data_IF_966403331706
#
_entry.id   IF_966403331706
#
_cell.length_a   1.000
_cell.length_b   1.000
_cell.length_c   1.000
_cell.angle_alpha   90.00
_cell.angle_beta   90.00
_cell.angle_gamma   90.00
#
_symmetry.space_group_name_H-M   'P 1'
#
loop_
_entity.id
_entity.type
_entity.pdbx_description
1 polymer ?
#
# COMPACT_ATOMS: atom_id res chain seq x y z
N UNK A 1 4.14 -16.93 -0.95
CA UNK A 1 3.61 -15.14 -1.71
C UNK A 1 2.95 -14.33 -1.70
N UNK A 2 1.30 -14.77 -1.80
CA UNK A 2 0.20 -14.43 -1.19
C UNK A 2 0.04 -13.77 -0.04
N UNK A 3 0.37 -14.65 1.03
CA UNK A 3 0.41 -14.13 2.11
C UNK A 3 1.13 -12.59 2.48
N UNK A 4 2.39 -12.81 2.23
CA UNK A 4 3.81 -11.61 1.99
C UNK A 4 2.79 -10.29 1.76
N UNK A 5 1.95 -10.63 -0.07
CA UNK A 5 1.32 -9.28 -0.05
C UNK A 5 0.57 -8.81 0.19
N UNK A 6 -0.37 -9.48 1.03
CA UNK A 6 -1.45 -9.14 2.12
C UNK A 6 -0.77 -8.36 3.23
N UNK A 7 0.10 -8.72 3.84
CA UNK A 7 1.10 -8.36 4.78
C UNK A 7 1.37 -6.63 4.38
N UNK A 8 1.80 -6.88 3.20
CA UNK A 8 2.72 -5.60 2.67
C UNK A 8 1.83 -4.51 2.58
N UNK A 9 0.31 -5.26 2.12
CA UNK A 9 -0.69 -3.91 1.86
C UNK A 9 -1.34 -3.28 2.77
N UNK A 10 -1.21 -4.04 4.36
CA UNK A 10 -2.35 -4.13 5.41
C UNK A 10 -0.84 -3.00 6.23
N UNK A 11 0.60 -3.10 6.03
CA UNK A 11 1.43 -1.87 6.33
C UNK A 11 1.45 -0.69 5.59
N UNK A 12 1.46 -0.77 4.33
CA UNK A 12 1.20 0.25 3.77
C UNK A 12 0.24 1.08 3.74
N UNK A 13 -1.21 0.75 4.01
CA UNK A 13 -2.91 1.15 4.49
C UNK A 13 -2.09 1.39 6.26
N UNK A 14 -1.82 1.03 6.93
CA UNK A 14 -1.53 0.92 8.14
C UNK A 14 -2.72 0.48 8.73
N UNK A 15 -3.41 -0.53 8.39
CA UNK A 15 -4.67 -1.25 8.50
C UNK A 15 -4.54 -2.51 8.65
N UNK A 16 -5.52 -3.25 9.48
CA UNK A 16 -5.60 -4.70 9.26
C UNK A 16 -7.04 -4.88 8.37
N UNK A 17 -7.04 -5.93 7.74
CA UNK A 17 -7.87 -6.00 6.73
C UNK A 17 -9.36 -7.47 7.62
N UNK A 18 -9.91 -6.88 8.18
CA UNK A 18 -10.66 -8.35 9.71
C UNK A 18 -11.97 -8.29 9.22
N UNK A 19 -12.89 -7.06 8.89
CA UNK A 19 -14.00 -7.25 8.95
C UNK A 19 -14.74 -6.59 7.28
N UNK A 20 -15.55 -7.10 7.12
CA UNK A 20 -16.31 -6.87 5.70
C UNK A 20 -16.36 -5.03 5.17
N UNK A 21 -16.54 -4.34 6.19
CA UNK A 21 -16.13 -2.30 5.89
C UNK A 21 -14.63 -2.68 5.08
N UNK A 22 -13.77 -3.10 5.96
CA UNK A 22 -12.29 -3.07 5.33
C UNK A 22 -11.96 -3.08 4.19
N UNK A 23 -12.60 -4.08 3.81
CA UNK A 23 -12.76 -4.61 2.16
C UNK A 23 -13.49 -3.82 1.03
N UNK A 24 -14.62 -2.95 1.53
CA UNK A 24 -15.00 -2.14 0.72
C UNK A 24 -14.04 -0.81 0.58
N UNK A 25 -13.61 -0.41 1.71
CA UNK A 25 -12.37 0.53 2.05
C UNK A 25 -11.26 0.27 0.85
N UNK A 26 -10.86 -0.62 1.04
CA UNK A 26 -9.63 -1.10 0.37
C UNK A 26 -9.89 -0.84 -1.52
N UNK A 27 -10.97 -1.50 -1.24
CA UNK A 27 -11.33 -1.50 -3.09
C UNK A 27 -11.73 -0.30 -3.59
N UNK A 28 -11.74 0.23 -2.62
CA UNK A 28 -12.26 2.03 -3.29
C UNK A 28 -10.63 2.41 -3.55
N UNK A 29 -9.55 2.06 -2.68
CA UNK A 29 -8.42 2.30 -2.67
C UNK A 29 -7.30 2.19 -3.66
N UNK A 30 -7.73 0.63 -4.06
CA UNK A 30 -7.37 -0.16 -5.36
C UNK A 30 -7.73 0.73 -6.23
N UNK A 31 -8.87 1.06 -6.81
CA UNK A 31 -9.27 2.01 -7.42
C UNK A 31 -9.01 3.24 -8.07
N UNK A 32 -8.68 3.98 -6.85
CA UNK A 32 -8.36 5.57 -6.60
C UNK A 32 -6.67 5.36 -7.33
N UNK A 33 -5.94 4.16 -6.75
CA UNK A 33 -4.68 4.30 -7.13
C UNK A 33 -4.46 3.85 -8.61
N UNK A 34 -4.62 2.15 -8.79
CA UNK A 34 -4.54 1.76 -10.04
C UNK A 34 -5.27 2.08 -10.98
N UNK A 35 -6.33 2.73 -10.76
CA UNK A 35 -7.53 3.04 -11.91
C UNK A 35 -7.64 1.60 -12.62
N UNK A 36 -7.65 0.40 -11.62
CA UNK A 36 -8.68 -0.82 -11.94
C UNK A 36 -9.25 -1.55 -10.63
N UNK A 37 -10.30 -1.88 -11.13
CA UNK A 37 -11.05 -2.58 -10.29
C UNK A 37 -11.10 -4.27 -9.18
N UNK A 38 -11.01 -3.96 -8.30
CA UNK A 38 -11.38 -5.12 -7.75
C UNK A 38 -12.23 -5.42 -6.26
N UNK A 39 -13.52 -6.06 -6.70
CA UNK A 39 -14.26 -6.15 -6.22
C UNK A 39 -14.13 -6.68 -4.11
N UNK A 40 -14.50 -6.09 -3.30
CA UNK A 40 -14.76 -6.13 -1.96
C UNK A 40 -15.26 -7.58 -1.53
N UNK A 41 -15.95 -8.62 -2.45
CA UNK A 41 -15.81 -9.83 -2.55
C UNK A 41 -14.98 -10.60 -2.67
N UNK A 42 -14.08 -10.30 -4.08
CA UNK A 42 -12.56 -10.34 -4.66
C UNK A 42 -11.67 -10.58 -3.63
N UNK A 43 -11.41 -9.00 -2.37
CA UNK A 43 -10.47 -9.07 -1.71
C UNK A 43 -11.10 -9.69 -0.53
N UNK A 44 -11.94 -10.22 0.18
CA UNK A 44 -12.64 -11.08 0.99
C UNK A 44 -12.12 -12.87 0.93
N UNK A 45 -12.14 -13.32 -0.57
CA UNK A 45 -11.72 -14.37 -0.71
C UNK A 45 -10.28 -14.18 -0.93
N UNK A 46 -9.55 -13.56 -1.26
CA UNK A 46 -8.09 -13.34 -1.55
C UNK A 46 -7.40 -13.27 0.15
N UNK A 47 -8.09 -12.47 1.03
CA UNK A 47 -7.52 -12.28 2.39
C UNK A 47 -8.11 -13.59 3.16
N UNK A 48 -9.01 -14.46 2.51
CA UNK A 48 -9.45 -16.00 3.55
C UNK A 48 -10.47 -15.88 4.01
N UNK A 49 -11.51 -14.58 4.26
CA UNK A 49 -12.53 -13.83 5.15
C UNK A 49 -13.56 -15.25 4.85
N UNK A 50 -13.85 -15.35 3.67
CA UNK A 50 -14.52 -15.98 2.92
C UNK A 50 -13.79 -17.46 2.48
N UNK A 51 -14.32 -18.76 2.95
CA UNK A 51 -13.15 -20.37 2.43
C UNK A 51 -14.15 -20.72 1.31
N UNK A 52 -13.40 -20.56 0.26
CA UNK A 52 -14.13 -20.91 -0.79
C UNK A 52 -12.99 -21.92 -1.91
N UNK A 53 -12.12 -21.69 -1.30
CA UNK A 53 -10.89 -22.55 -1.98
C UNK A 53 -9.94 -22.30 -3.31
N UNK A 54 -10.60 -21.20 -3.67
CA UNK A 54 -9.79 -20.36 -4.97
C UNK A 54 -9.22 -19.64 -5.02
N UNK A 55 -8.12 -19.95 -5.65
CA UNK A 55 -7.07 -19.01 -5.32
C UNK A 55 -7.64 -17.50 -6.40
N UNK A 56 -6.90 -16.32 -5.98
CA UNK A 56 -7.05 -15.61 -6.78
C UNK A 56 -6.80 -15.27 -8.15
N UNK A 57 -7.07 -14.70 -8.92
CA UNK A 57 -6.55 -14.89 -10.19
C UNK A 57 -5.55 -13.82 -11.13
N UNK A 58 -4.66 -14.33 -11.79
CA UNK A 58 -3.43 -13.88 -12.11
C UNK A 58 -3.79 -12.34 -11.77
N UNK A 59 -4.90 -11.65 -12.79
CA UNK A 59 -5.28 -10.40 -12.92
C UNK A 59 -5.87 -9.69 -11.02
N UNK A 60 -6.05 -9.94 -10.31
CA UNK A 60 -5.80 -9.38 -8.74
C UNK A 60 -4.99 -9.43 -7.99
N UNK A 61 -4.04 -10.81 -8.18
CA UNK A 61 -2.57 -10.50 -8.02
C UNK A 61 -1.59 -9.36 -8.61
N UNK A 62 -1.90 -9.00 -10.04
CA UNK A 62 -1.49 -8.21 -10.36
C UNK A 62 -1.89 -6.70 -10.29
N UNK A 63 -3.07 -6.42 -9.86
CA UNK A 63 -3.84 -5.28 -9.15
C UNK A 63 -3.10 -4.66 -8.12
N UNK A 64 -3.34 -5.82 -7.29
CA UNK A 64 -2.45 -5.88 -5.65
C UNK A 64 -0.85 -5.67 -5.60
N UNK A 65 -0.67 -6.33 -6.60
CA UNK A 65 1.06 -5.56 -6.81
C UNK A 65 1.55 -3.87 -7.05
N UNK A 66 0.20 -4.05 -8.20
CA UNK A 66 0.05 -2.67 -8.96
C UNK A 66 0.00 -1.38 -7.82
N UNK A 67 -0.99 -1.69 -6.54
CA UNK A 67 -1.50 -0.89 -5.54
C UNK A 67 -0.32 -0.64 -4.85
N UNK A 68 0.87 -1.83 -4.31
CA UNK A 68 1.98 -1.59 -3.74
C UNK A 68 3.06 -0.78 -4.45
N UNK A 69 3.07 -0.35 -5.64
CA UNK A 69 4.21 -0.11 -6.72
C UNK A 69 4.80 -0.26 -7.77
N UNK A 70 4.24 -1.76 -7.56
CA UNK A 70 5.08 -2.79 -8.65
C UNK A 70 4.40 -2.75 -9.68
N UNK A 71 4.67 -3.08 -10.96
CA UNK A 71 4.14 -3.66 -12.33
C UNK A 71 3.22 -4.62 -12.31
N UNK A 72 4.00 -5.83 -11.71
CA UNK A 72 2.47 -7.08 -11.60
C UNK A 72 3.58 -7.86 -10.29
N UNK A 73 3.00 -9.04 -10.06
CA UNK A 73 2.71 -9.55 -9.24
C UNK A 73 4.53 -10.69 -9.06
N UNK A 74 4.58 -10.54 -10.49
CA UNK A 74 6.19 -11.16 -10.65
C UNK A 74 6.85 -10.44 -10.21
N UNK A 75 7.24 -9.23 -10.94
CA UNK A 75 8.20 -8.00 -10.39
C UNK A 75 8.12 -8.31 -8.84
N UNK A 76 6.76 -7.96 -7.90
CA UNK A 76 6.86 -8.00 -6.56
C UNK A 76 7.95 -9.37 -6.48
N UNK A 77 7.41 -10.57 -6.83
CA UNK A 77 8.09 -11.46 -6.34
C UNK A 77 9.38 -11.92 -6.48
N UNK A 78 10.02 -11.42 -7.68
CA UNK A 78 11.60 -11.08 -7.93
C UNK A 78 12.04 -10.06 -6.44
N UNK A 79 11.20 -8.98 -6.15
CA UNK A 79 11.58 -8.28 -4.90
C UNK A 79 11.44 -8.98 -3.55
N UNK A 80 11.05 -9.73 -3.51
CA UNK A 80 11.31 -10.62 -2.00
C UNK A 80 12.59 -11.70 -1.81
N UNK A 81 13.12 -11.76 -2.79
CA UNK A 81 14.13 -12.30 -3.11
C UNK A 81 15.59 -11.79 -2.94
N UNK A 82 15.16 -10.21 -3.35
CA UNK A 82 16.38 -9.65 -3.81
C UNK A 82 16.53 -8.73 -2.23
N UNK A 83 17.33 -8.76 -1.37
CA UNK A 83 17.19 -8.84 0.33
C UNK A 83 17.37 -6.94 0.49
N UNK A 84 17.00 -6.33 -0.51
CA UNK A 84 17.46 -4.68 -0.90
C UNK A 84 15.57 -4.29 -0.08
N UNK A 85 15.06 -4.47 1.42
CA UNK A 85 13.93 -3.91 1.45
C UNK A 85 13.68 -2.72 0.88
N UNK A 86 13.06 -2.29 -0.61
CA UNK A 86 12.89 -1.33 -1.18
C UNK A 86 11.86 0.06 -0.09
N UNK A 87 12.18 1.51 -0.05
CA UNK A 87 11.41 2.39 0.68
C UNK A 87 9.81 1.73 0.22
N UNK A 88 9.04 1.32 1.34
CA UNK A 88 7.97 1.59 0.93
C UNK A 88 7.28 2.86 1.57
N UNK A 89 6.31 2.99 0.81
CA UNK A 89 5.21 4.07 0.34
C UNK A 89 4.31 3.73 1.36
N UNK A 90 4.08 4.71 2.05
CA UNK A 90 2.77 4.59 3.28
C UNK A 90 1.35 5.79 2.78
N UNK A 91 0.43 5.06 2.97
CA UNK A 91 -1.13 5.46 2.23
C UNK A 91 -1.92 5.97 4.20
N UNK A 92 -1.73 7.36 4.25
CA UNK A 92 -2.05 7.73 5.47
C UNK A 92 -1.99 8.73 6.80
N UNK A 93 -0.22 9.02 5.89
CA UNK A 93 0.48 9.76 7.04
C UNK A 93 0.44 10.60 5.81
N UNK A 94 -0.67 12.14 5.83
CA UNK A 94 -0.07 13.01 4.72
C UNK A 94 -0.34 14.25 6.18
N UNK A 95 0.83 15.39 5.01
CA UNK A 95 0.97 16.90 5.89
C UNK A 95 0.43 17.84 5.17
N UNK A 96 -0.43 18.58 5.29
CA UNK A 96 -1.35 19.92 4.74
C UNK A 96 -0.42 20.89 5.04
N UNK A 97 0.14 21.51 4.03
CA UNK A 97 0.71 22.78 3.79
C UNK A 97 -0.15 23.68 4.67
N UNK A 98 -1.25 23.68 4.75
CA UNK A 98 -1.86 24.78 6.45
C UNK A 98 -1.57 24.48 7.44
N UNK A 99 -0.85 23.35 7.86
CA UNK A 99 -0.94 22.58 8.86
C UNK A 99 0.99 22.96 9.52
N UNK A 100 1.93 24.15 8.27
CA UNK A 100 3.16 24.32 8.36
C UNK A 100 3.14 25.62 8.64
N UNK A 101 4.18 26.38 9.22
CA UNK A 101 4.22 27.25 9.58
C UNK A 101 5.93 27.63 8.60
N UNK A 102 6.51 28.78 8.39
CA UNK A 102 7.44 29.22 7.64
C UNK A 102 8.56 29.15 8.28
N UNK A 103 9.70 27.99 7.70
CA UNK A 103 10.61 27.96 8.72
C UNK A 103 10.58 26.61 9.31
N UNK A 104 9.09 25.71 9.35
CA UNK A 104 9.08 24.44 10.30
C UNK A 104 10.34 23.43 9.07
N UNK A 105 10.80 22.44 9.90
CA UNK A 105 11.76 21.34 9.65
C UNK A 105 11.11 20.35 9.58
N UNK A 106 10.70 19.43 8.53
CA UNK A 106 10.09 17.94 8.69
C UNK A 106 10.84 17.33 8.26
N UNK A 107 11.14 16.17 9.37
CA UNK A 107 12.55 14.86 8.87
C UNK A 107 11.53 13.85 8.14
N UNK A 108 12.09 13.32 7.35
CA UNK A 108 11.55 12.12 6.53
C UNK A 108 12.43 10.80 7.09
N UNK A 109 12.07 9.87 7.32
CA UNK A 109 13.26 9.04 7.64
C UNK A 109 12.15 7.41 7.35
N UNK A 110 13.11 7.00 6.49
CA UNK A 110 12.75 5.56 6.22
C UNK A 110 14.14 4.61 5.82
N UNK A 111 13.66 2.67 6.09
CA UNK A 111 14.91 2.09 6.37
C UNK A 111 15.87 2.47 5.30
N UNK A 112 17.24 1.75 5.53
CA UNK A 112 17.66 1.08 6.97
C UNK A 112 17.83 2.82 7.67
N UNK A 113 18.24 3.81 7.16
CA UNK A 113 19.13 4.93 8.01
C UNK A 113 18.60 6.16 7.06
N UNK A 114 17.98 5.84 6.23
CA UNK A 114 18.09 7.43 5.44
C UNK A 114 17.35 8.19 6.05
N UNK A 115 17.49 9.71 5.89
CA UNK A 115 16.94 10.79 6.30
C UNK A 115 16.31 11.96 5.34
N UNK A 116 15.59 12.72 5.23
CA UNK A 116 15.55 13.55 4.50
C UNK A 116 15.05 14.47 5.51
N UNK A 117 15.48 15.93 5.67
CA UNK A 117 15.32 16.97 6.20
C UNK A 117 14.80 18.24 5.28
N UNK A 118 13.49 18.89 4.91
CA UNK A 118 12.92 19.79 4.31
C UNK A 118 12.27 20.76 5.32
N UNK A 119 12.92 22.09 4.88
CA UNK A 119 12.20 23.41 5.05
C UNK A 119 11.15 23.54 4.51
N UNK A 120 10.04 24.13 5.46
CA UNK A 120 9.29 24.63 4.51
C UNK A 120 8.78 25.96 4.11
N UNK A 121 9.20 26.63 2.93
CA UNK A 121 9.57 28.24 2.76
C UNK A 121 8.40 29.08 3.09
N UNK A 122 7.09 28.83 3.46
CA UNK A 122 5.89 29.86 3.03
C UNK A 122 5.38 29.49 1.73
N UNK A 123 4.75 30.37 1.26
CA UNK A 123 3.58 30.33 0.46
C UNK A 123 3.19 29.35 -0.72
N UNK A 124 2.07 29.00 0.25
CA UNK A 124 1.23 27.53 -0.31
C UNK A 124 0.25 28.22 -0.85
#
# INVERSE_FOLDING_TARGET
MEKILREMIEKMVGRKMVVPRDFAWLSEKVEERTQQRVSASTLRRFWGYVSEGVSASKFTKNVLANFLGYVDFEEFGLSQGMGERQSQMVIGKEISCDNLYEGQMLKLSWLPDRTCIIRYQGNG
#
